data_IF_106022909630
#
_entry.id   IF_106022909630
#
_cell.length_a   1.000
_cell.length_b   1.000
_cell.length_c   1.000
_cell.angle_alpha   90.00
_cell.angle_beta   90.00
_cell.angle_gamma   90.00
#
_symmetry.space_group_name_H-M   'P 1'
#
loop_
_entity.id
_entity.type
_entity.pdbx_description
1 polymer ?
#
# COMPACT_ATOMS: atom_id res chain seq x y z
N UNK A 1 -27.80 7.70 -10.05
CA UNK A 1 -26.18 7.33 -8.26
C UNK A 1 -25.61 8.22 -7.85
N UNK A 2 -25.84 8.13 -6.21
CA UNK A 2 -25.13 8.99 -5.99
C UNK A 2 -23.45 8.47 -6.09
N UNK A 3 -22.78 8.68 -6.76
CA UNK A 3 -21.37 8.10 -5.99
C UNK A 3 -21.04 8.36 -4.66
N UNK A 4 -20.87 7.61 -3.59
CA UNK A 4 -19.67 7.75 -2.65
C UNK A 4 -18.46 7.78 -3.11
N UNK A 5 -17.70 9.26 -3.35
CA UNK A 5 -16.31 9.15 -3.08
C UNK A 5 -16.15 8.99 -1.93
N UNK A 6 -15.47 7.63 -1.39
CA UNK A 6 -15.19 7.27 -0.17
C UNK A 6 -13.48 8.17 -0.14
N UNK A 7 -13.40 9.28 0.06
CA UNK A 7 -12.28 10.39 0.03
C UNK A 7 -11.66 9.19 0.91
N UNK A 8 -10.48 8.31 0.12
CA UNK A 8 -9.69 7.52 0.96
C UNK A 8 -8.63 8.80 1.93
N UNK A 9 -8.58 9.73 2.14
CA UNK A 9 -7.99 10.55 3.08
C UNK A 9 -7.50 9.67 4.52
N UNK A 10 -7.94 8.94 4.46
CA UNK A 10 -7.65 8.13 6.10
C UNK A 10 -7.29 6.78 5.32
N UNK A 11 -6.35 6.44 4.65
CA UNK A 11 -5.49 5.19 4.38
C UNK A 11 -4.26 5.25 5.20
N UNK A 12 -4.04 5.64 6.88
CA UNK A 12 -3.07 5.19 6.74
C UNK A 12 -2.65 3.99 7.59
N UNK A 13 -3.78 2.84 7.59
CA UNK A 13 -3.45 1.82 8.05
C UNK A 13 -2.71 0.70 7.21
N UNK A 14 -2.60 1.00 5.74
CA UNK A 14 -1.92 0.34 4.77
C UNK A 14 -0.61 1.02 4.59
N UNK A 15 -0.66 2.29 4.47
CA UNK A 15 0.97 2.66 4.21
C UNK A 15 1.55 1.87 4.32
N UNK A 16 2.23 1.58 5.66
CA UNK A 16 2.96 1.30 6.40
C UNK A 16 3.06 -0.71 5.49
N UNK A 17 2.27 -1.29 5.49
CA UNK A 17 2.48 -2.38 5.13
C UNK A 17 2.85 -2.50 3.78
N UNK A 18 2.08 -1.48 3.32
CA UNK A 18 2.69 -1.36 1.63
C UNK A 18 4.25 -1.01 1.16
N UNK A 19 4.62 0.44 2.62
CA UNK A 19 6.27 0.72 2.37
C UNK A 19 6.73 -0.90 3.02
N UNK A 20 6.61 -1.45 3.58
CA UNK A 20 7.43 -2.54 4.88
C UNK A 20 7.78 -3.70 2.97
N UNK A 21 6.51 -4.12 2.32
CA UNK A 21 6.98 -5.03 1.11
C UNK A 21 7.69 -3.99 0.09
N UNK A 22 7.56 -2.70 -0.21
CA UNK A 22 8.57 -2.33 -1.01
C UNK A 22 10.26 -1.91 -0.55
N UNK A 23 10.06 -1.72 0.48
CA UNK A 23 11.63 -1.98 1.24
C UNK A 23 12.23 -2.88 1.35
N UNK A 24 11.15 -3.63 1.38
CA UNK A 24 11.56 -5.58 1.17
C UNK A 24 12.33 -5.66 -0.53
N UNK A 25 11.89 -5.24 -1.01
CA UNK A 25 11.90 -5.63 -2.94
C UNK A 25 13.03 -4.54 -3.27
N UNK A 26 13.41 -3.30 -2.78
CA UNK A 26 14.64 -2.36 -3.56
C UNK A 26 15.85 -2.85 -2.97
N UNK A 27 16.44 -2.77 -4.26
CA UNK A 27 17.37 -3.53 -4.62
C UNK A 27 18.57 -2.93 -3.46
N UNK A 28 19.61 -3.71 -2.69
CA UNK A 28 20.29 -2.72 -1.71
C UNK A 28 21.72 -2.93 -2.12
N UNK A 29 21.71 -3.36 -3.05
CA UNK A 29 23.39 -3.03 -3.82
C UNK A 29 23.61 -1.23 -3.78
N UNK A 30 24.79 -0.82 -3.96
CA UNK A 30 25.31 0.43 -4.58
C UNK A 30 24.45 0.72 -6.17
N UNK A 31 24.23 2.09 -5.95
CA UNK A 31 23.39 2.44 -7.31
C UNK A 31 24.50 2.60 -8.28
N UNK A 32 24.36 1.96 -9.46
CA UNK A 32 24.80 2.54 -10.43
C UNK A 32 24.98 3.79 -10.65
N UNK A 33 25.86 4.58 -11.98
CA UNK A 33 25.43 5.35 -12.78
C UNK A 33 24.45 5.81 -13.72
N UNK A 34 23.42 4.17 -13.93
CA UNK A 34 22.46 4.59 -14.66
C UNK A 34 21.12 4.37 -13.86
N UNK A 35 21.15 4.11 -12.63
CA UNK A 35 19.85 4.46 -12.01
C UNK A 35 20.19 4.96 -10.60
N UNK A 36 18.79 5.80 -10.84
CA UNK A 36 18.61 6.73 -9.42
C UNK A 36 18.03 5.28 -8.49
N UNK A 37 17.82 5.98 -7.28
CA UNK A 37 17.31 5.41 -5.96
C UNK A 37 15.62 5.81 -6.38
N UNK A 38 15.11 6.65 -7.20
CA UNK A 38 13.61 7.03 -7.73
C UNK A 38 13.24 6.09 -8.59
N UNK A 39 14.37 5.51 -9.39
CA UNK A 39 13.97 4.34 -10.72
C UNK A 39 14.27 2.90 -9.62
N UNK A 40 14.70 2.84 -8.70
CA UNK A 40 14.54 1.61 -7.95
C UNK A 40 13.25 1.77 -7.24
N UNK A 41 12.90 2.69 -6.52
CA UNK A 41 11.92 2.87 -6.07
C UNK A 41 10.23 2.31 -6.83
N UNK A 42 10.24 2.79 -7.87
CA UNK A 42 9.65 2.52 -9.10
C UNK A 42 9.30 0.76 -9.14
N UNK A 43 10.80 0.47 -9.81
CA UNK A 43 10.86 -1.06 -9.76
C UNK A 43 10.19 -1.87 -9.09
N UNK A 44 10.19 -1.34 -7.66
CA UNK A 44 10.36 -2.22 -6.82
C UNK A 44 9.07 -2.03 -6.30
N UNK A 45 7.97 -1.05 -6.55
CA UNK A 45 6.35 -0.89 -6.58
C UNK A 45 5.97 -1.57 -7.88
N UNK A 46 6.27 -1.55 -8.29
CA UNK A 46 5.81 -2.20 -9.96
C UNK A 46 5.93 -3.66 -9.70
N UNK A 47 6.72 -4.34 -8.99
CA UNK A 47 7.26 -5.25 -9.01
C UNK A 47 6.21 -6.02 -7.68
N UNK A 48 5.39 -5.19 -7.11
CA UNK A 48 4.26 -5.31 -5.82
C UNK A 48 3.17 -6.25 -6.22
N UNK A 49 2.48 -7.34 -6.83
CA UNK A 49 1.63 -8.17 -6.99
C UNK A 49 0.02 -7.89 -7.11
N UNK A 50 -0.48 -7.29 -7.74
CA UNK A 50 -1.96 -6.76 -7.53
C UNK A 50 -2.54 -7.59 -6.68
N UNK A 51 -2.66 -8.87 -6.24
CA UNK A 51 -3.12 -9.39 -5.10
C UNK A 51 -3.03 -8.54 -3.96
N UNK A 52 -1.53 -8.59 -3.76
CA UNK A 52 -1.57 -8.00 -2.35
C UNK A 52 -2.33 -6.59 -2.13
N UNK A 53 -2.22 -5.68 -3.16
CA UNK A 53 -3.11 -4.48 -3.47
C UNK A 53 -4.47 -4.68 -2.92
N UNK A 54 -4.82 -5.88 -3.76
CA UNK A 54 -6.48 -6.58 -3.50
C UNK A 54 -6.67 -6.63 -1.78
N UNK A 55 -5.59 -7.27 -1.35
CA UNK A 55 -6.10 -8.05 0.06
C UNK A 55 -6.26 -6.31 1.29
N UNK A 56 -4.89 -5.50 0.75
CA UNK A 56 -5.25 -4.06 1.43
C UNK A 56 -6.20 -3.32 0.62
N UNK A 57 -7.08 -3.55 0.10
CA UNK A 57 -8.55 -3.23 -0.08
C UNK A 57 -9.54 -3.78 0.78
N UNK A 58 -9.11 -5.11 0.30
CA UNK A 58 -10.46 -5.97 1.23
C UNK A 58 -10.28 -6.07 2.17
N UNK A 59 -9.06 -5.61 3.27
CA UNK A 59 -8.79 -5.81 5.05
C UNK A 59 -9.74 -4.20 5.19
N UNK A 60 -9.76 -3.37 4.58
CA UNK A 60 -9.95 -1.69 4.90
C UNK A 60 -11.62 -2.11 4.71
N UNK A 61 -12.41 -2.80 3.71
CA UNK A 61 -13.36 -3.25 3.72
C UNK A 61 -14.17 -4.05 4.85
N UNK A 62 -13.10 -4.83 5.25
CA UNK A 62 -13.44 -5.70 6.09
C UNK A 62 -13.81 -5.10 7.56
N UNK A 63 -12.56 -4.13 7.94
CA UNK A 63 -12.60 -2.66 8.87
C UNK A 63 -13.88 -2.24 9.31
N UNK A 64 -15.20 -2.14 8.07
CA UNK A 64 -15.94 -1.22 8.27
C UNK A 64 -17.42 -1.22 9.61
N UNK A 65 -17.32 -2.93 9.64
CA UNK A 65 -18.42 -3.38 9.95
C UNK A 65 -18.01 -3.36 11.91
N UNK A 66 -16.47 -3.44 12.35
CA UNK A 66 -15.83 -2.86 13.61
C UNK A 66 -15.25 -1.57 13.78
N UNK A 67 -14.96 -0.67 12.61
CA UNK A 67 -15.56 0.86 12.69
C UNK A 67 -16.97 1.11 13.41
N UNK A 68 -17.91 0.90 12.51
CA UNK A 68 -19.51 1.02 12.73
C UNK A 68 -19.40 0.87 14.33
N UNK A 69 -19.30 -0.38 14.63
CA UNK A 69 -19.23 -0.96 15.93
C UNK A 69 -18.54 -0.76 17.20
N UNK A 70 -17.36 -0.20 16.88
CA UNK A 70 -16.76 0.69 17.40
C UNK A 70 -15.77 -0.30 18.41
N UNK A 71 -15.58 -1.50 17.73
CA UNK A 71 -14.67 -2.49 18.05
C UNK A 71 -12.92 -2.51 17.50
N UNK A 72 -12.34 -2.81 19.23
CA UNK A 72 -10.96 -2.50 18.42
C UNK A 72 -10.39 -3.27 17.25
N UNK A 73 -9.58 -2.39 16.67
CA UNK A 73 -9.08 -2.91 15.35
C UNK A 73 -7.46 -3.55 15.69
#
# INVERSE_FOLDING_TARGET
MKGYFIVMDNAPIHIPQFWAIVKGKVKRNKLTDLESLTTRMIEASEAVPVEHLRAFIQHSVNQFDNCLNKVAI
#
